data_IF_480655521369
#
_entry.id   IF_480655521369
#
_cell.length_a   1.000
_cell.length_b   1.000
_cell.length_c   1.000
_cell.angle_alpha   90.00
_cell.angle_beta   90.00
_cell.angle_gamma   90.00
#
_symmetry.space_group_name_H-M   'P 1'
#
loop_
_entity.id
_entity.type
_entity.pdbx_description
1 polymer ?
#
# COMPACT_ATOMS: atom_id res chain seq x y z
N UNK A 1 5.67 0.39 -25.27
CA UNK A 1 5.33 -0.28 -26.34
C UNK A 1 4.21 0.33 -27.40
N UNK A 2 3.53 1.04 -27.11
CA UNK A 2 2.29 1.53 -28.48
C UNK A 2 3.47 2.97 -28.86
N UNK A 3 4.47 3.23 -28.78
CA UNK A 3 4.71 4.17 -29.63
C UNK A 3 6.36 3.67 -30.48
N UNK A 4 5.98 1.75 -30.11
CA UNK A 4 6.76 0.96 -31.16
C UNK A 4 7.93 0.74 -30.90
N UNK A 5 8.10 1.34 -29.40
CA UNK A 5 9.48 0.75 -28.61
C UNK A 5 9.16 -0.62 -27.96
N UNK A 6 9.86 -1.80 -27.61
CA UNK A 6 9.84 -2.68 -27.09
C UNK A 6 9.91 -4.21 -27.77
N UNK A 7 9.41 -5.16 -26.86
CA UNK A 7 10.05 -6.48 -27.57
C UNK A 7 9.37 -6.78 -29.01
N UNK A 8 10.29 -6.90 -29.78
CA UNK A 8 9.54 -6.70 -31.53
C UNK A 8 8.65 -7.86 -31.32
N UNK A 9 8.64 -9.23 -31.09
CA UNK A 9 7.64 -10.15 -31.31
C UNK A 9 5.68 -9.58 -30.92
N UNK A 10 6.05 -8.76 -29.82
CA UNK A 10 4.99 -8.41 -28.65
C UNK A 10 4.64 -7.09 -30.03
N UNK A 11 5.23 -6.20 -30.31
CA UNK A 11 4.95 -5.14 -31.26
C UNK A 11 4.15 -5.86 -32.47
N UNK A 12 4.51 -6.54 -32.71
CA UNK A 12 4.47 -7.50 -34.21
C UNK A 12 2.75 -8.19 -33.82
N UNK A 13 2.14 -8.99 -32.76
CA UNK A 13 1.34 -9.52 -32.63
C UNK A 13 0.63 -8.63 -32.33
N UNK A 14 0.40 -7.16 -32.43
CA UNK A 14 -0.73 -6.11 -31.52
C UNK A 14 -0.30 -5.46 -32.62
N UNK A 15 0.21 -5.23 -33.76
CA UNK A 15 -0.05 -4.99 -34.94
C UNK A 15 0.61 -3.15 -35.01
N UNK A 16 1.41 -3.47 -34.31
CA UNK A 16 2.42 -2.20 -33.41
C UNK A 16 3.46 -1.80 -34.55
N UNK A 17 3.91 -1.01 -35.45
CA UNK A 17 4.93 -0.75 -36.16
C UNK A 17 6.32 -0.19 -35.26
N UNK A 18 7.34 -1.16 -35.41
CA UNK A 18 8.56 -1.37 -34.93
C UNK A 18 9.30 0.10 -34.87
N UNK A 19 9.69 0.51 -34.33
CA UNK A 19 10.47 1.64 -34.26
C UNK A 19 11.90 1.80 -33.50
N UNK A 20 12.06 0.74 -32.32
CA UNK A 20 12.70 0.36 -31.69
C UNK A 20 12.80 -1.21 -31.23
N UNK A 21 13.67 -2.10 -31.24
CA UNK A 21 13.60 -3.80 -30.47
C UNK A 21 14.07 -3.19 -29.51
N UNK A 22 13.27 -3.47 -28.19
CA UNK A 22 13.91 -3.32 -26.83
C UNK A 22 13.29 -4.36 -25.84
N UNK A 23 13.83 -5.25 -26.05
CA UNK A 23 13.00 -6.40 -24.87
C UNK A 23 13.08 -6.40 -23.88
N UNK A 24 13.45 -5.11 -22.54
CA UNK A 24 13.37 -5.40 -21.91
C UNK A 24 12.23 -4.22 -21.27
N UNK A 25 11.35 -3.82 -22.00
CA UNK A 25 10.14 -3.06 -21.83
C UNK A 25 9.31 -3.36 -21.32
N UNK A 26 8.64 -3.16 -20.44
CA UNK A 26 7.67 -4.02 -19.74
C UNK A 26 8.19 -5.10 -18.97
N UNK A 27 9.39 -5.60 -18.79
CA UNK A 27 9.82 -6.96 -18.31
C UNK A 27 10.12 -6.11 -16.96
N UNK A 28 10.61 -7.16 -16.15
CA UNK A 28 10.95 -7.22 -14.55
C UNK A 28 10.58 -6.16 -13.72
N UNK A 29 8.91 -6.68 -14.06
CA UNK A 29 8.19 -6.01 -12.94
C UNK A 29 8.13 -6.27 -11.14
N UNK A 30 8.58 -5.25 -10.19
CA UNK A 30 8.61 -5.87 -8.99
C UNK A 30 8.12 -4.62 -8.19
N UNK A 31 7.55 -5.75 -7.32
CA UNK A 31 6.76 -4.72 -6.67
C UNK A 31 6.67 -4.76 -5.19
N UNK A 32 5.92 -4.65 -3.98
CA UNK A 32 5.86 -4.79 -2.58
C UNK A 32 4.77 -5.23 -2.30
N UNK A 33 4.72 -6.58 -2.08
CA UNK A 33 3.68 -7.52 -1.67
C UNK A 33 3.48 -6.64 -0.05
N UNK A 34 1.78 -6.54 -0.34
CA UNK A 34 1.42 -6.09 1.05
C UNK A 34 0.23 -7.07 1.85
N UNK A 35 0.09 -7.46 3.12
CA UNK A 35 -0.64 -8.34 3.78
C UNK A 35 -0.92 -7.15 4.67
N UNK A 36 -2.74 -6.96 4.97
CA UNK A 36 -3.39 -5.94 5.31
C UNK A 36 -3.95 -6.79 6.94
N UNK A 37 -3.50 -6.80 8.16
CA UNK A 37 -3.94 -6.82 9.26
C UNK A 37 -4.80 -6.34 10.28
N UNK A 38 -5.93 -6.52 10.69
CA UNK A 38 -7.26 -5.37 11.37
C UNK A 38 -7.27 -6.05 12.61
N UNK A 39 -6.99 -5.30 13.60
CA UNK A 39 -7.72 -5.42 15.14
C UNK A 39 -8.75 -5.11 15.59
N UNK A 40 -9.66 -5.48 16.67
CA UNK A 40 -10.54 -4.97 17.35
C UNK A 40 -9.92 -3.79 17.79
N UNK A 41 -10.24 -2.71 18.00
CA UNK A 41 -10.21 -1.33 18.97
C UNK A 41 -11.45 -1.42 19.92
N UNK A 42 -10.66 -0.70 20.75
CA UNK A 42 -12.00 0.07 21.97
C UNK A 42 -12.77 0.41 21.04
N UNK A 43 -14.24 0.43 21.16
CA UNK A 43 -15.40 1.17 20.86
C UNK A 43 -15.53 2.70 21.09
N UNK A 44 -15.12 3.52 19.58
CA UNK A 44 -14.80 4.41 19.98
C UNK A 44 -13.75 5.22 19.53
N UNK A 45 -12.54 4.38 19.68
CA UNK A 45 -11.31 4.89 19.63
C UNK A 45 -10.75 4.73 18.12
N UNK A 46 -11.75 4.28 17.12
CA UNK A 46 -11.43 4.17 16.12
C UNK A 46 -12.30 5.39 14.68
N UNK A 47 -11.76 5.42 13.61
CA UNK A 47 -11.98 6.35 12.56
C UNK A 47 -13.15 5.96 11.77
N UNK A 48 -13.81 4.11 12.33
CA UNK A 48 -14.63 3.70 11.58
C UNK A 48 -16.01 4.28 11.29
N UNK A 49 -16.43 5.28 12.42
CA UNK A 49 -17.60 5.95 11.71
C UNK A 49 -17.84 7.05 10.38
N UNK A 50 -16.65 6.88 10.17
CA UNK A 50 -16.30 8.31 8.63
C UNK A 50 -16.51 6.94 7.32
N UNK A 51 -17.07 6.09 7.51
CA UNK A 51 -16.69 4.87 6.45
C UNK A 51 -18.46 4.54 6.06
N UNK A 52 -18.67 4.53 5.05
CA UNK A 52 -20.62 4.50 4.56
C UNK A 52 -21.18 3.03 4.88
N UNK A 53 -19.99 2.26 5.04
CA UNK A 53 -20.41 0.49 5.01
C UNK A 53 -20.59 0.25 6.78
N UNK A 54 -20.02 1.37 7.35
CA UNK A 54 -19.72 1.41 9.19
C UNK A 54 -20.52 2.16 9.80
N UNK A 55 -21.04 3.41 9.13
CA UNK A 55 -21.85 4.60 9.72
C UNK A 55 -23.20 4.10 9.81
N UNK A 56 -24.23 2.81 9.65
CA UNK A 56 -25.31 2.34 9.68
C UNK A 56 -26.23 2.96 10.93
N UNK A 57 -25.68 3.41 12.60
CA UNK A 57 -25.95 4.03 13.43
C UNK A 57 -26.48 5.64 13.03
N UNK A 58 -27.29 5.94 13.82
CA UNK A 58 -27.46 7.81 13.66
C UNK A 58 -26.71 7.80 13.87
N UNK A 59 -26.09 7.53 15.33
CA UNK A 59 -24.40 8.42 15.67
C UNK A 59 -23.83 8.92 14.92
N UNK A 60 -23.27 7.57 14.15
CA UNK A 60 -22.70 7.64 13.07
C UNK A 60 -22.40 8.36 12.06
N UNK A 61 -23.51 8.25 11.48
CA UNK A 61 -23.81 9.67 11.04
C UNK A 61 -24.18 11.16 11.31
N UNK A 62 -24.65 11.38 12.42
CA UNK A 62 -24.11 13.17 12.93
C UNK A 62 -22.34 12.93 13.13
N UNK A 63 -21.70 12.17 13.63
CA UNK A 63 -20.47 11.95 13.73
C UNK A 63 -19.65 12.32 12.69
N UNK A 64 -19.88 11.55 10.95
CA UNK A 64 -20.04 12.51 9.96
C UNK A 64 -19.90 13.33 9.50
N UNK A 65 -20.96 13.64 9.89
CA UNK A 65 -21.60 14.93 9.22
C UNK A 65 -20.64 16.25 9.88
N UNK A 66 -20.69 16.15 11.14
CA UNK A 66 -19.67 17.11 12.15
C UNK A 66 -18.28 17.10 11.74
N UNK A 67 -18.03 15.71 11.12
CA UNK A 67 -16.15 15.56 10.68
C UNK A 67 -16.01 16.26 9.23
N UNK A 68 -17.16 16.24 8.21
CA UNK A 68 -17.66 16.84 6.98
C UNK A 68 -17.48 18.44 7.51
N UNK A 69 -18.32 18.89 7.89
CA UNK A 69 -18.45 20.52 8.24
C UNK A 69 -17.33 21.18 8.91
N UNK A 70 -16.26 20.39 10.01
CA UNK A 70 -15.43 21.10 10.46
C UNK A 70 -14.12 21.11 9.21
N UNK A 71 -14.58 20.01 8.68
CA UNK A 71 -13.17 20.61 7.63
C UNK A 71 -13.66 21.34 6.63
N UNK A 72 -14.95 21.69 6.10
CA UNK A 72 -15.33 22.58 5.39
C UNK A 72 -14.75 23.75 5.84
N UNK A 73 -15.51 24.13 7.17
CA UNK A 73 -15.47 25.39 7.74
C UNK A 73 -13.80 25.66 8.17
N UNK A 74 -13.02 24.78 8.59
CA UNK A 74 -12.38 25.55 9.62
C UNK A 74 -10.83 24.23 9.08
N UNK A 75 -11.03 23.46 8.03
CA UNK A 75 -9.92 22.76 7.06
C UNK A 75 -9.23 21.82 8.33
N UNK A 76 -9.96 21.53 8.88
CA UNK A 76 -9.42 20.62 10.33
C UNK A 76 -9.99 19.38 10.66
N UNK A 77 -9.85 18.77 11.35
CA UNK A 77 -10.67 17.43 12.65
C UNK A 77 -9.99 15.75 11.36
N UNK A 78 -10.96 15.20 11.44
CA UNK A 78 -10.14 13.82 11.15
C UNK A 78 -10.20 13.55 9.79
N UNK A 79 -10.78 14.40 8.53
CA UNK A 79 -10.32 14.65 7.01
C UNK A 79 -9.17 15.05 6.82
N UNK A 80 -8.53 15.05 7.69
CA UNK A 80 -7.06 15.93 7.24
C UNK A 80 -6.31 14.44 7.76
N UNK A 81 -6.41 14.17 8.32
CA UNK A 81 -5.58 12.27 8.26
C UNK A 81 -5.78 11.39 7.38
N UNK A 82 -4.28 10.95 6.73
CA UNK A 82 -4.03 9.58 5.83
C UNK A 82 -4.71 8.45 6.39
N UNK A 83 -4.80 8.56 7.94
CA UNK A 83 -4.56 6.79 8.75
C UNK A 83 -3.30 6.08 9.04
N UNK A 84 -2.48 6.90 8.62
CA UNK A 84 -1.32 6.29 8.12
C UNK A 84 -0.23 7.04 9.26
N UNK A 85 -0.37 7.09 10.77
CA UNK A 85 0.16 7.73 12.11
C UNK A 85 1.61 7.14 12.02
N UNK A 86 1.81 6.13 12.01
CA UNK A 86 3.16 5.46 12.54
C UNK A 86 3.50 4.18 11.43
N UNK A 87 4.57 4.19 11.41
CA UNK A 87 5.47 3.20 10.11
C UNK A 87 6.45 2.73 11.10
N UNK A 88 7.09 1.15 11.15
CA UNK A 88 8.12 0.80 11.39
C UNK A 88 8.97 -0.11 10.13
N UNK A 89 10.08 0.14 10.39
CA UNK A 89 10.88 -1.00 9.43
C UNK A 89 11.67 -2.23 10.41
N UNK A 90 11.51 -3.40 10.22
CA UNK A 90 12.51 -4.46 11.09
C UNK A 90 12.58 -5.33 10.49
N UNK A 91 13.67 -6.29 10.57
CA UNK A 91 14.52 -7.39 9.59
C UNK A 91 13.23 -8.74 10.03
N UNK A 92 12.78 -9.23 9.13
CA UNK A 92 11.78 -10.18 9.81
C UNK A 92 12.50 -11.94 10.61
N UNK A 93 14.05 -11.66 9.57
CA UNK A 93 15.38 -12.47 10.69
C UNK A 93 16.33 -12.27 12.12
N UNK A 94 15.67 -10.67 12.27
CA UNK A 94 16.07 -10.53 14.00
C UNK A 94 16.09 -11.76 14.88
N UNK A 95 17.01 -12.03 15.66
CA UNK A 95 17.10 -12.93 16.37
C UNK A 95 17.05 -12.34 17.68
N UNK A 96 16.67 -11.11 18.09
CA UNK A 96 15.97 -10.49 18.61
C UNK A 96 15.10 -10.42 19.26
N UNK A 97 14.34 -10.30 18.00
CA UNK A 97 12.71 -10.04 17.74
C UNK A 97 12.16 -11.42 17.78
N UNK A 98 13.11 -12.50 17.02
CA UNK A 98 12.25 -13.60 16.70
C UNK A 98 13.41 -14.55 16.64
N UNK A 99 13.53 -14.93 18.56
CA UNK A 99 14.35 -15.94 18.49
C UNK A 99 14.43 -17.78 18.55
N UNK A 100 13.26 -17.83 18.20
CA UNK A 100 12.42 -19.59 17.41
C UNK A 100 12.02 -19.19 16.24
N UNK A 101 12.90 -18.37 15.65
CA UNK A 101 12.81 -18.51 13.62
C UNK A 101 13.43 -19.26 13.22
N UNK A 102 12.62 -20.37 12.41
CA UNK A 102 14.08 -21.13 11.67
C UNK A 102 14.64 -20.21 10.97
N UNK A 103 15.88 -21.05 9.94
CA UNK A 103 16.54 -20.06 8.89
C UNK A 103 15.80 -19.83 7.91
N UNK A 104 15.16 -18.62 7.06
CA UNK A 104 14.76 -17.77 6.58
C UNK A 104 15.31 -18.57 4.67
N UNK A 105 14.65 -18.69 4.01
CA UNK A 105 15.17 -18.76 2.69
C UNK A 105 15.85 -17.68 2.12
N UNK A 106 16.95 -17.60 1.09
CA UNK A 106 17.83 -16.69 0.82
C UNK A 106 16.43 -14.98 -0.12
N UNK A 107 16.40 -14.11 1.28
CA UNK A 107 16.14 -12.95 0.82
C UNK A 107 16.38 -12.37 -1.16
N UNK A 108 15.45 -12.57 -1.80
CA UNK A 108 15.80 -11.56 -2.77
C UNK A 108 14.90 -10.62 -3.06
N UNK A 109 14.25 -9.93 -1.88
CA UNK A 109 13.28 -8.91 -1.26
C UNK A 109 14.41 -7.70 -1.61
N UNK A 110 14.53 -7.84 -0.46
CA UNK A 110 15.28 -6.91 0.63
C UNK A 110 16.70 -6.80 0.16
N UNK A 111 17.39 -5.51 -0.07
CA UNK A 111 18.31 -4.86 -0.25
C UNK A 111 19.59 -5.71 0.80
N UNK A 112 20.69 -6.35 0.61
CA UNK A 112 21.75 -6.67 1.51
C UNK A 112 21.86 -5.37 2.59
N UNK A 113 20.78 -5.97 3.54
CA UNK A 113 21.70 -4.82 5.17
C UNK A 113 22.87 -4.60 5.43
N UNK A 114 23.01 -3.22 5.70
CA UNK A 114 24.60 -3.45 6.04
C UNK A 114 24.70 -3.96 7.31
N UNK A 115 25.86 -4.74 7.63
CA UNK A 115 25.86 -5.52 8.28
C UNK A 115 27.51 -4.52 9.39
N UNK A 116 26.25 -4.04 10.36
CA UNK A 116 27.43 -3.18 11.37
C UNK A 116 27.72 -3.98 12.54
#
# INVERSE_FOLDING_TARGET
MNSGVGPADELKSHTIPLVQDLPGVGDHLMDHQSVNVRFRTIPGESMNYLNDNTATSFDSKLKRLKAISQYLLFKSGPLTSNLAEAACFFRSDDPTLFPDLPPLHEDTSSALGRQT
#
